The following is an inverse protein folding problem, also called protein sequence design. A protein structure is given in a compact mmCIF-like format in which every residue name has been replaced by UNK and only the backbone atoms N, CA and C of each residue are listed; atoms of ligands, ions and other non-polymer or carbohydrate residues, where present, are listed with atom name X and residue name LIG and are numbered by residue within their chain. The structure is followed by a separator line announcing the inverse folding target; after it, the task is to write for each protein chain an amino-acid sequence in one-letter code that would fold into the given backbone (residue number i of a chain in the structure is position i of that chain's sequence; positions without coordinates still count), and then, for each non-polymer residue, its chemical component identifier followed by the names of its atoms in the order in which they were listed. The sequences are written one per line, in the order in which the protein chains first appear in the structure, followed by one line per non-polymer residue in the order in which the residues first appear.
data_IF_798206695503
#
_entry.id   IF_798206695503
#
_cell.length_a   1.000
_cell.length_b   1.000
_cell.length_c   1.000
_cell.angle_alpha   90.00
_cell.angle_beta   90.00
_cell.angle_gamma   90.00
#
_symmetry.space_group_name_H-M   'P 1'
#
loop_
_entity.id
_entity.type
_entity.pdbx_description
1 polymer ?
#
# COMPACT_ATOMS: atom_id res chain seq x y z
N UNK A 1 -15.72 -5.43 3.73
CA UNK A 1 -14.64 -5.07 3.45
C UNK A 1 -14.10 -6.02 4.38
N UNK A 2 -13.30 -7.07 4.24
CA UNK A 2 -13.41 -8.27 5.50
C UNK A 2 -12.19 -8.14 6.22
N UNK A 3 -12.14 -8.55 7.55
CA UNK A 3 -11.36 -8.44 8.33
C UNK A 3 -9.98 -8.57 7.77
N UNK A 4 -9.78 -9.78 6.74
CA UNK A 4 -8.27 -10.23 6.58
C UNK A 4 -7.52 -8.39 5.62
N UNK A 5 -8.20 -7.72 5.24
CA UNK A 5 -7.86 -6.48 4.19
C UNK A 5 -7.18 -5.46 5.43
N UNK A 6 -7.33 -5.87 6.28
CA UNK A 6 -7.55 -4.65 7.96
C UNK A 6 -5.73 -5.80 8.62
N UNK A 7 -6.25 -6.50 8.89
CA UNK A 7 -5.26 -7.35 9.14
C UNK A 7 -3.40 -7.39 7.98
N UNK A 8 -3.66 -7.43 6.49
CA UNK A 8 -2.52 -7.18 6.16
C UNK A 8 -2.15 -5.48 5.81
N UNK A 9 -3.42 -4.65 5.81
CA UNK A 9 -3.06 -3.46 5.70
C UNK A 9 -2.39 -2.80 6.74
N UNK A 10 -2.72 -2.75 7.97
CA UNK A 10 -1.71 -2.25 9.69
C UNK A 10 0.07 -2.89 8.96
N UNK A 11 0.19 -4.34 8.24
CA UNK A 11 1.60 -4.44 8.83
C UNK A 11 1.91 -4.56 7.83
N UNK A 12 1.25 -4.21 6.40
CA UNK A 12 2.07 -3.84 4.80
C UNK A 12 2.40 -2.70 4.98
N UNK A 13 1.60 -1.51 6.09
CA UNK A 13 2.17 -0.33 5.64
C UNK A 13 3.47 0.19 6.24
N UNK A 14 3.73 -0.93 7.03
CA UNK A 14 5.44 -0.89 6.78
C UNK A 14 6.29 -1.55 6.09
N UNK A 15 5.82 -2.45 5.12
CA UNK A 15 6.30 -3.74 4.27
C UNK A 15 6.36 -3.08 2.69
N UNK A 16 5.32 -2.80 2.17
CA UNK A 16 4.98 -2.42 0.91
C UNK A 16 4.42 -1.58 0.25
N UNK A 17 5.28 0.02 0.77
CA UNK A 17 4.82 1.13 -0.36
C UNK A 17 5.90 1.27 -1.20
N UNK A 18 5.72 1.47 -2.71
CA UNK A 18 6.48 1.99 -3.43
C UNK A 18 7.17 1.02 -3.94
N UNK A 19 6.85 -0.08 -5.19
CA UNK A 19 7.88 -0.86 -6.05
C UNK A 19 7.75 0.54 -7.20
N UNK A 20 8.58 1.20 -7.60
CA UNK A 20 8.73 2.07 -8.92
C UNK A 20 9.51 1.31 -9.54
N UNK A 21 8.89 1.23 -10.61
CA UNK A 21 9.81 0.34 -11.87
C UNK A 21 11.70 0.25 -12.00
N UNK A 22 12.02 -1.14 -12.15
CA UNK A 22 13.28 -1.34 -13.24
C UNK A 22 14.15 -1.55 -12.19
N UNK A 23 14.44 -2.99 -11.98
CA UNK A 23 16.85 -3.26 -12.17
C UNK A 23 16.05 -4.62 -11.30
N UNK A 24 17.08 -5.73 -11.39
CA UNK A 24 17.71 -6.81 -10.98
C UNK A 24 18.00 -6.62 -9.51
N UNK A 25 18.40 -7.38 -8.83
CA UNK A 25 18.09 -7.53 -7.46
C UNK A 25 19.89 -7.59 -6.51
N UNK A 26 20.72 -6.68 -7.84
CA UNK A 26 22.39 -6.52 -7.68
C UNK A 26 22.22 -5.06 -8.44
N UNK A 27 22.21 -3.71 -7.73
CA UNK A 27 23.09 -2.83 -8.25
C UNK A 27 22.47 -1.80 -6.87
N UNK A 28 23.41 -1.07 -6.41
CA UNK A 28 23.68 0.07 -5.72
C UNK A 28 22.64 1.05 -4.73
N UNK A 29 23.33 1.29 -3.68
CA UNK A 29 22.31 2.17 -2.39
C UNK A 29 21.58 2.91 -2.84
N UNK A 30 21.35 3.57 -3.83
CA UNK A 30 20.06 4.82 -4.16
C UNK A 30 18.54 4.28 -4.69
N UNK A 31 18.77 2.72 -5.41
CA UNK A 31 17.45 2.42 -5.78
C UNK A 31 17.15 0.87 -5.25
N UNK A 32 17.06 1.26 -3.62
CA UNK A 32 16.82 0.48 -2.83
C UNK A 32 15.45 0.72 -1.75
N UNK A 33 14.09 0.03 -1.91
CA UNK A 33 12.85 0.21 -1.10
C UNK A 33 13.16 0.63 0.08
N UNK A 34 12.48 1.15 1.16
CA UNK A 34 13.05 2.24 2.09
C UNK A 34 13.03 0.91 2.94
N UNK A 35 12.43 -0.08 2.90
CA UNK A 35 12.57 -1.34 4.17
C UNK A 35 14.31 -1.93 3.74
N UNK A 36 14.54 -1.81 2.58
CA UNK A 36 15.81 -2.17 2.24
C UNK A 36 16.88 -1.01 2.45
N UNK A 37 16.89 -0.65 3.66
CA UNK A 37 18.04 0.79 3.96
C UNK A 37 18.27 0.16 5.32
N UNK A 38 19.11 -0.04 5.91
CA UNK A 38 19.77 -0.96 7.05
C UNK A 38 19.67 0.39 7.90
N UNK A 39 18.99 0.55 8.72
CA UNK A 39 18.30 1.44 9.42
C UNK A 39 19.54 2.95 9.41
N UNK A 40 19.56 4.09 9.01
CA UNK A 40 19.69 5.28 8.74
C UNK A 40 19.02 6.20 8.98
N UNK A 41 18.04 5.99 9.85
CA UNK A 41 16.70 6.97 10.00
C UNK A 41 16.98 8.04 11.05
N UNK A 42 16.60 9.24 11.27
CA UNK A 42 16.84 10.18 12.26
C UNK A 42 16.04 9.62 13.46
N UNK A 43 16.67 9.32 14.59
CA UNK A 43 16.05 8.66 15.50
C UNK A 43 14.54 9.33 16.24
N UNK A 44 14.33 10.27 15.79
CA UNK A 44 12.80 10.89 15.81
C UNK A 44 11.98 10.03 15.34
N UNK A 45 12.24 9.60 14.26
CA UNK A 45 11.18 9.36 13.52
C UNK A 45 10.36 7.82 13.66
N UNK A 46 11.28 7.19 14.62
CA UNK A 46 10.64 5.63 14.91
C UNK A 46 9.57 6.19 16.22
N UNK A 47 9.72 7.17 16.96
CA UNK A 47 8.77 7.61 18.25
C UNK A 47 7.76 8.23 17.30
N UNK A 48 8.14 8.92 16.52
CA UNK A 48 6.68 9.62 15.65
C UNK A 48 5.59 8.43 15.00
N UNK A 49 6.23 8.01 14.43
CA UNK A 49 5.33 6.86 13.78
C UNK A 49 4.88 5.69 14.39
N UNK A 50 5.78 5.20 15.88
CA UNK A 50 5.17 4.61 17.04
C UNK A 50 4.08 4.86 17.35
N UNK A 51 4.11 6.97 17.74
CA UNK A 51 2.88 7.16 18.38
C UNK A 51 1.89 7.56 17.43
N UNK A 52 1.91 7.90 16.33
CA UNK A 52 1.01 7.59 14.73
C UNK A 52 0.35 6.28 14.86
N UNK A 53 1.05 5.19 15.08
CA UNK A 53 0.08 3.90 14.97
C UNK A 53 -0.48 3.41 16.17
N UNK A 54 -0.17 3.88 16.96
CA UNK A 54 -1.09 3.56 18.86
C UNK A 54 -2.21 4.40 18.66
N UNK A 55 -2.08 5.74 18.52
CA UNK A 55 -3.36 6.62 18.19
C UNK A 55 -3.92 6.75 16.55
N UNK A 56 -4.06 5.66 15.85
CA UNK A 56 -4.26 4.95 15.18
C UNK A 56 -5.31 4.14 15.06
N UNK A 57 -4.61 3.04 16.27
CA UNK A 57 -5.27 1.90 16.51
C UNK A 57 -6.28 1.77 17.38
N UNK A 58 -5.97 3.23 18.21
CA UNK A 58 -7.09 3.51 19.54
C UNK A 58 -8.38 4.10 18.59
N UNK A 59 -7.97 4.42 17.70
CA UNK A 59 -9.13 5.24 17.03
C UNK A 59 -10.13 4.29 16.52
N UNK A 60 -9.21 3.46 15.84
CA UNK A 60 -10.11 2.60 15.11
C UNK A 60 -11.01 1.65 15.84
N UNK A 61 -10.37 1.28 16.91
CA UNK A 61 -10.75 0.74 18.36
C UNK A 61 -12.03 1.11 18.77
N UNK A 62 -12.46 2.24 18.52
CA UNK A 62 -13.26 3.31 19.13
C UNK A 62 -14.26 3.45 18.53
N UNK A 63 -13.87 3.28 16.74
CA UNK A 63 -15.08 3.78 16.15
C UNK A 63 -16.18 3.12 16.10
N UNK A 64 -17.40 3.32 16.10
CA UNK A 64 -18.75 2.08 15.71
C UNK A 64 -18.37 1.20 14.81
N UNK A 65 -17.80 1.08 13.13
CA UNK A 65 -17.50 0.42 12.64
C UNK A 65 -16.36 0.03 12.52
N UNK A 66 -15.35 0.17 13.67
CA UNK A 66 -14.06 -0.45 13.61
C UNK A 66 -13.22 -0.50 12.59
N UNK A 67 -12.80 -1.85 12.22
CA UNK A 67 -11.78 -2.11 11.11
C UNK A 67 -12.35 -1.93 9.84
N UNK A 68 -13.82 -1.52 10.03
CA UNK A 68 -14.72 -1.34 8.31
C UNK A 68 -15.10 0.34 8.60
N UNK A 69 -13.92 0.95 9.40
CA UNK A 69 -14.42 2.70 9.16
C UNK A 69 -14.04 3.10 7.62
N UNK A 70 -14.83 3.90 7.15
CA UNK A 70 -14.32 4.88 5.88
C UNK A 70 -13.17 5.68 5.93
N UNK A 71 -12.21 5.74 5.11
CA UNK A 71 -10.95 5.85 4.75
C UNK A 71 -11.50 7.15 4.47
N UNK A 72 -11.45 8.79 5.09
CA UNK A 72 -11.75 9.78 4.62
C UNK A 72 -11.15 10.62 3.51
N UNK A 73 -11.29 10.91 2.09
CA UNK A 73 -11.18 11.56 1.26
C UNK A 73 -10.92 12.99 1.32
N UNK A 74 -10.07 13.67 2.00
CA UNK A 74 -10.26 15.03 1.50
C UNK A 74 -9.96 15.81 0.40
N UNK A 75 -10.67 15.58 -0.41
CA UNK A 75 -11.47 16.63 -1.60
C UNK A 75 -12.24 17.86 -0.88
N UNK A 76 -12.55 17.67 -0.04
CA UNK A 76 -13.88 18.40 0.40
C UNK A 76 -13.67 19.18 1.41
N UNK A 77 -12.96 20.75 1.63
CA UNK A 77 -12.18 21.87 2.28
C UNK A 77 -13.42 21.50 3.57
N UNK A 78 -14.31 20.64 3.65
CA UNK A 78 -15.28 21.00 4.86
C UNK A 78 -14.93 19.92 6.07
N UNK A 79 -13.17 19.72 6.59
CA UNK A 79 -12.75 19.10 7.63
C UNK A 79 -13.20 19.60 8.99
N UNK A 80 -14.07 20.31 8.98
CA UNK A 80 -14.47 20.54 10.33
C UNK A 80 -15.84 20.81 10.88
N UNK A 81 -16.69 20.46 10.02
CA UNK A 81 -18.36 20.10 9.87
C UNK A 81 -18.74 18.74 10.94
N UNK A 82 -18.99 18.96 11.77
CA UNK A 82 -19.66 17.21 12.43
C UNK A 82 -20.50 17.29 11.25
N UNK A 83 -19.80 15.71 10.54
CA UNK A 83 -20.68 15.16 9.41
C UNK A 83 -22.04 14.73 10.30
N UNK A 84 -23.65 14.88 9.72
CA UNK A 84 -24.63 14.18 10.51
C UNK A 84 -24.64 12.67 10.17
N UNK A 85 -24.47 12.39 10.67
CA UNK A 85 -25.22 11.00 11.17
C UNK A 85 -23.67 9.87 11.36
N UNK A 86 -23.41 9.57 12.34
CA UNK A 86 -23.17 8.74 13.30
C UNK A 86 -21.78 7.58 12.63
N UNK A 87 -20.81 8.72 11.63
CA UNK A 87 -20.16 7.96 10.49
C UNK A 87 -18.43 8.59 10.97
N UNK A 88 -18.32 9.48 11.95
CA UNK A 88 -17.11 9.82 12.40
C UNK A 88 -16.53 9.42 13.67
N UNK A 89 -16.06 8.73 14.15
CA UNK A 89 -15.69 8.01 15.24
C UNK A 89 -15.51 9.28 16.36
N UNK A 90 -15.23 8.94 17.77
CA UNK A 90 -14.99 9.36 18.79
C UNK A 90 -13.81 10.83 18.96
N UNK A 91 -12.48 9.93 17.84
CA UNK A 91 -11.34 10.31 18.16
C UNK A 91 -10.95 11.12 16.47
N UNK A 92 -11.55 11.65 16.03
CA UNK A 92 -12.12 11.94 14.30
C UNK A 92 -11.51 10.63 13.24
N UNK A 93 -10.92 11.13 12.38
CA UNK A 93 -10.78 10.85 11.28
C UNK A 93 -10.27 9.30 11.20
N UNK A 94 -10.29 8.46 10.44
CA UNK A 94 -9.56 7.02 10.28
C UNK A 94 -8.68 6.92 9.12
N UNK A 95 -7.29 7.50 9.25
CA UNK A 95 -6.74 7.71 7.86
C UNK A 95 -6.57 5.98 7.31
N UNK A 96 -6.73 6.13 6.16
CA UNK A 96 -6.03 4.66 5.71
C UNK A 96 -4.51 5.00 5.47
N UNK A 97 -3.83 5.97 5.08
CA UNK A 97 -2.49 5.36 4.99
C UNK A 97 -1.81 6.89 5.51
N UNK A 98 -0.46 6.97 6.53
CA UNK A 98 0.01 8.14 6.82
C UNK A 98 0.98 8.15 6.41
N UNK A 99 1.55 9.30 5.59
CA UNK A 99 3.09 9.56 5.03
C UNK A 99 3.80 10.53 5.51
N UNK A 100 4.44 10.26 6.55
CA UNK A 100 5.53 11.79 6.81
C UNK A 100 6.66 12.28 6.28
N UNK A 101 6.57 13.15 6.22
CA UNK A 101 8.03 14.18 5.11
C UNK A 101 8.88 14.75 6.28
N UNK A 102 10.12 14.41 6.85
CA UNK A 102 10.43 15.42 7.93
C UNK A 102 11.69 16.66 7.28
N UNK A 103 11.84 15.87 6.03
CA UNK A 103 12.84 17.20 5.19
C UNK A 103 11.55 18.41 5.17
N UNK A 104 10.65 18.28 4.72
CA UNK A 104 9.18 19.70 4.63
C UNK A 104 8.60 19.54 5.72
N UNK A 105 8.84 19.17 6.80
CA UNK A 105 7.24 19.14 8.31
C UNK A 105 6.19 18.86 7.56
N UNK A 106 5.78 18.11 6.77
CA UNK A 106 4.74 18.04 5.97
C UNK A 106 4.30 16.58 6.06
N UNK A 107 2.93 16.46 6.28
CA UNK A 107 2.18 14.81 6.44
C UNK A 107 1.17 15.13 5.21
N UNK A 108 0.61 14.13 4.79
CA UNK A 108 -0.66 13.45 4.03
C UNK A 108 -1.17 11.88 4.16
N UNK A 109 -2.50 12.03 3.65
CA UNK A 109 -3.05 10.86 4.50
C UNK A 109 -3.81 10.23 3.39
N UNK A 110 -3.23 9.95 2.03
CA UNK A 110 -3.64 9.48 1.21
C UNK A 110 -4.45 7.78 1.58
N UNK A 111 -5.51 7.65 0.45
CA UNK A 111 -6.59 6.65 0.67
C UNK A 111 -6.05 5.77 -0.62
N UNK A 112 -6.31 4.44 -0.83
CA UNK A 112 -6.09 3.54 -2.27
C UNK A 112 -7.27 2.96 -2.03
N UNK A 113 -7.50 2.48 -3.21
CA UNK A 113 -8.77 1.75 -3.50
C UNK A 113 -8.12 0.15 -3.66
N UNK A 114 -9.13 -1.36 -3.27
CA UNK A 114 -8.15 -2.34 -3.71
C UNK A 114 -8.32 -2.37 -4.91
N UNK A 115 -6.45 -2.92 -5.34
CA UNK A 115 -6.21 -3.49 -6.68
C UNK A 115 -6.61 -5.52 -7.16
N UNK A 116 -6.99 -4.90 -8.40
CA UNK A 116 -7.39 -6.48 -8.36
C UNK A 116 -5.95 -7.42 -9.18
N UNK A 117 -4.99 -6.95 -9.31
CA UNK A 117 -4.09 -7.66 -10.12
C UNK A 117 -2.85 -7.25 -8.69
N UNK A 118 -3.28 -7.33 -7.63
CA UNK A 118 -2.23 -7.02 -6.24
C UNK A 118 -1.90 -8.70 -6.14
N UNK A 119 -0.80 -8.29 -5.55
CA UNK A 119 -0.04 -9.68 -5.54
C UNK A 119 -0.20 -10.26 -4.40
N UNK A 120 -0.59 -9.57 -3.45
CA UNK A 120 -1.23 -10.03 -1.90
C UNK A 120 -2.59 -9.76 -1.63
N UNK A 121 -3.68 -8.98 -1.73
CA UNK A 121 -4.77 -8.95 -1.59
C UNK A 121 -5.45 -9.07 -2.95
N UNK A 122 -5.58 -9.51 -4.21
CA UNK A 122 -6.40 -10.10 -5.20
C UNK A 122 -7.07 -10.77 -5.16
N UNK A 123 -8.38 -11.35 -5.15
CA UNK A 123 -9.51 -12.02 -5.18
C UNK A 123 -8.86 -13.40 -5.49
N UNK A 124 -7.91 -13.73 -6.62
CA UNK A 124 -7.22 -14.63 -7.03
C UNK A 124 -6.11 -15.04 -6.38
N UNK A 125 -4.97 -14.64 -5.54
CA UNK A 125 -4.20 -14.52 -4.60
C UNK A 125 -4.67 -15.62 -3.47
N UNK A 126 -6.30 -15.02 -2.83
CA UNK A 126 -6.64 -15.34 -1.64
C UNK A 126 -7.47 -16.53 -2.32
N UNK A 127 -8.41 -16.87 -3.48
CA UNK A 127 -8.64 -17.91 -3.60
C UNK A 127 -7.90 -19.07 -3.93
N UNK A 128 -6.64 -18.67 -4.54
CA UNK A 128 -5.75 -20.02 -5.04
C UNK A 128 -5.08 -20.24 -3.33
N UNK A 129 -4.82 -19.38 -2.39
CA UNK A 129 -4.16 -19.52 -0.76
C UNK A 129 -5.53 -20.79 0.23
N UNK A 130 -6.61 -20.41 -0.21
CA UNK A 130 -7.49 -20.84 0.44
C UNK A 130 -7.44 -22.63 -0.30
N UNK A 131 -7.20 -22.98 -1.79
CA UNK A 131 -7.64 -23.77 -2.31
C UNK A 131 -6.04 -24.53 -1.55
N UNK A 132 -5.33 -24.01 -2.55
CA UNK A 132 -4.07 -24.76 -2.45
C UNK A 132 -3.36 -24.92 -1.03
N UNK A 133 -3.72 -23.73 -0.31
CA UNK A 133 -2.93 -23.72 1.56
C UNK A 133 -1.03 -23.55 0.88
N UNK A 134 -0.65 -24.09 2.06
CA UNK A 134 1.04 -24.53 1.96
C UNK A 134 1.39 -24.79 0.71
N UNK A 135 0.98 -25.51 -0.32
CA UNK A 135 1.54 -25.93 -1.27
C UNK A 135 1.98 -24.80 -2.34
N UNK A 136 1.03 -23.91 -2.23
CA UNK A 136 0.47 -22.39 -2.98
C UNK A 136 1.74 -21.22 -2.79
N UNK A 137 2.01 -20.80 -0.88
CA UNK A 137 3.27 -20.82 -0.37
C UNK A 137 4.46 -21.28 -0.78
N UNK A 138 4.44 -22.59 -0.86
CA UNK A 138 6.28 -23.01 -1.09
C UNK A 138 6.23 -22.57 -2.30
N UNK A 139 5.60 -22.42 -3.60
CA UNK A 139 5.63 -21.86 -4.70
C UNK A 139 6.11 -20.86 -4.99
N UNK A 140 5.35 -19.73 -4.55
CA UNK A 140 5.65 -18.31 -4.52
C UNK A 140 7.08 -18.42 -3.21
N UNK A 141 7.37 -18.97 -2.22
CA UNK A 141 8.92 -18.66 -1.90
C UNK A 141 9.99 -19.11 -2.73
N UNK A 142 9.80 -20.25 -3.53
CA UNK A 142 10.54 -20.42 -4.48
C UNK A 142 10.77 -19.86 -6.02
N UNK A 143 9.81 -19.41 -6.41
CA UNK A 143 9.59 -18.84 -7.18
C UNK A 143 8.88 -17.28 -7.44
N UNK A 144 9.57 -16.48 -7.58
CA UNK A 144 9.13 -14.78 -7.29
C UNK A 144 8.45 -14.33 -8.01
N UNK A 145 8.29 -15.18 -9.27
CA UNK A 145 7.41 -14.51 -10.66
C UNK A 145 5.67 -14.97 -10.38
N UNK A 146 5.81 -16.44 -9.38
CA UNK A 146 4.72 -16.68 -9.88
C UNK A 146 3.55 -15.86 -8.83
N UNK A 147 3.30 -14.84 -7.96
CA UNK A 147 2.60 -14.59 -7.96
C UNK A 147 2.42 -13.08 -9.16
N UNK A 148 3.33 -12.73 -10.07
CA UNK A 148 2.86 -11.72 -10.80
C UNK A 148 2.41 -12.48 -12.01
N UNK A 149 2.68 -13.74 -12.29
CA UNK A 149 1.91 -14.70 -13.43
C UNK A 149 0.67 -14.33 -13.03
N UNK A 150 0.36 -15.21 -11.90
CA UNK A 150 -1.16 -16.14 -11.27
C UNK A 150 -1.93 -14.47 -11.39
N UNK A 151 -1.58 -13.10 -10.51
CA UNK A 151 -2.22 -12.09 -10.47
C UNK A 151 -2.43 -11.18 -12.05
N UNK A 152 -2.16 -11.45 -13.15
CA UNK A 152 -1.55 -11.18 -14.53
C UNK A 152 -1.14 -9.91 -14.48
N UNK A 153 -0.28 -9.64 -13.30
CA UNK A 153 0.40 -8.70 -13.71
C UNK A 153 1.55 -8.70 -14.29
N UNK A 154 1.98 -9.77 -14.68
CA UNK A 154 3.21 -9.80 -16.12
C UNK A 154 2.81 -9.60 -17.13
N UNK A 155 1.51 -10.19 -17.10
CA UNK A 155 0.67 -9.69 -19.21
C UNK A 155 0.79 -7.94 -18.76
N UNK A 156 0.63 -6.78 -17.88
CA UNK A 156 0.41 -5.55 -17.56
C UNK A 156 1.92 -4.90 -17.59
N UNK A 157 2.80 -5.70 -16.77
CA UNK A 157 4.14 -5.23 -17.57
C UNK A 157 4.26 -5.06 -19.02
N UNK A 158 4.27 -6.45 -19.84
CA UNK A 158 4.40 -6.45 -21.03
C UNK A 158 3.85 -5.64 -22.01
N UNK A 159 1.96 -5.62 -21.96
CA UNK A 159 1.41 -4.55 -22.17
C UNK A 159 1.90 -2.72 -22.24
N UNK A 160 2.54 -2.50 -20.78
CA UNK A 160 2.95 -1.03 -20.77
C UNK A 160 4.32 -1.03 -21.29
N UNK A 161 5.58 -2.09 -21.29
CA UNK A 161 5.95 -1.89 -21.86
C UNK A 161 6.41 -1.80 -23.64
N UNK A 162 5.24 -2.00 -24.50
CA UNK A 162 4.80 -2.08 -25.82
C UNK A 162 4.70 -0.89 -26.10
N UNK A 163 3.45 -0.37 -25.27
CA UNK A 163 2.94 0.83 -25.27
C UNK A 163 4.31 1.87 -25.36
N UNK A 164 5.24 1.76 -24.32
CA UNK A 164 6.09 2.93 -24.30
C UNK A 164 7.28 2.64 -25.54
N UNK A 165 7.14 1.85 -25.84
CA UNK A 165 8.10 1.52 -27.68
C UNK A 165 7.47 2.37 -28.53
N UNK A 166 6.18 1.91 -28.45
CA UNK A 166 5.11 3.00 -29.36
C UNK A 166 5.40 4.15 -29.35
N UNK A 167 5.01 4.71 -28.43
CA UNK A 167 5.16 6.03 -28.22
C UNK A 167 6.36 6.98 -28.28
N UNK A 168 7.48 6.25 -28.20
CA UNK A 168 8.60 6.40 -28.90
C UNK A 168 8.94 6.34 -30.41
N UNK A 169 8.47 5.47 -30.85
CA UNK A 169 8.47 5.38 -32.37
C UNK A 169 7.80 6.49 -32.64
N UNK A 170 6.89 6.86 -32.24
CA UNK A 170 5.77 8.28 -32.91
C UNK A 170 6.75 9.60 -32.70
N UNK A 171 8.07 9.81 -32.06
CA UNK A 171 8.84 11.21 -31.76
C UNK A 171 10.01 11.31 -32.46
N UNK A 172 10.28 9.80 -33.49
CA UNK A 172 11.63 9.72 -34.09
C UNK A 172 11.12 10.68 -35.46
N UNK A 173 9.87 11.20 -36.12
CA UNK A 173 9.82 11.36 -37.23
C UNK A 173 9.83 13.37 -37.59
N UNK A 174 10.73 13.81 -36.68
CA UNK A 174 11.15 15.19 -37.07
C UNK A 174 12.83 15.88 -37.05
#
# INVERSE_FOLDING_TARGET
MSFSFFYFNVIYLLYYAVKTSNGSLLQSTRDRTLDQQCTVTRPGISMIAAAMSVELLINILQHPLRGRAPAENHTDDQACAPSRDGDVGTLGIVPHQIRGFFGRQHYMIPSCASFHMCTACSPTVITEYKEKGFEFLLKVFNDSSHLEEVTGLSKLHSDTDIDEVWALSDSESQ
#
